data_IF_936400998322
#
_entry.id   IF_936400998322
#
_cell.length_a   1.000
_cell.length_b   1.000
_cell.length_c   1.000
_cell.angle_alpha   90.00
_cell.angle_beta   90.00
_cell.angle_gamma   90.00
#
_symmetry.space_group_name_H-M   'P 1'
#
loop_
_entity.id
_entity.type
_entity.pdbx_description
1 polymer ?
#
# COMPACT_ATOMS: atom_id res chain seq x y z
N UNK A 1 -5.09 2.52 -7.40
CA UNK A 1 -5.71 2.51 -6.62
C UNK A 1 -5.94 3.02 -5.64
N UNK A 2 -6.59 3.99 -5.19
CA UNK A 2 -7.08 4.54 -3.42
C UNK A 2 -7.86 3.38 -2.42
N UNK A 3 -7.13 3.17 -1.79
CA UNK A 3 -7.82 2.49 -0.71
C UNK A 3 -7.15 3.27 0.84
N UNK A 4 -8.38 3.37 1.32
CA UNK A 4 -7.81 3.84 2.90
C UNK A 4 -7.41 3.31 3.94
N UNK A 5 -6.49 3.75 4.67
CA UNK A 5 -6.49 2.68 5.98
C UNK A 5 -7.25 2.22 6.30
N UNK A 6 -8.56 3.55 6.78
CA UNK A 6 -10.07 3.43 7.69
C UNK A 6 -10.85 1.83 7.08
N UNK A 7 -10.50 2.21 5.81
CA UNK A 7 -11.49 0.23 5.17
C UNK A 7 -10.40 -0.18 5.36
N UNK A 8 -8.81 -0.64 5.06
CA UNK A 8 -8.34 -1.33 4.44
C UNK A 8 -8.48 -3.16 5.29
N UNK A 9 -8.82 -3.20 5.67
CA UNK A 9 -8.98 -4.35 6.69
C UNK A 9 -10.52 -5.11 6.55
N UNK A 10 -11.12 -4.25 6.14
CA UNK A 10 -12.84 -4.62 5.47
C UNK A 10 -12.77 -5.36 4.22
N UNK A 11 -12.24 -4.17 3.11
CA UNK A 11 -12.43 -4.76 1.57
C UNK A 11 -10.62 -4.91 0.82
N UNK A 12 -10.12 -4.89 1.57
CA UNK A 12 -8.58 -5.93 1.09
C UNK A 12 -8.69 -7.22 0.30
N UNK A 13 -9.48 -8.13 1.31
CA UNK A 13 -10.04 -9.53 1.07
C UNK A 13 -10.78 -9.93 -0.22
N UNK A 14 -11.60 -8.77 0.12
CA UNK A 14 -12.76 -8.53 -1.30
C UNK A 14 -11.93 -8.26 -2.46
N UNK A 15 -11.69 -7.77 -2.63
CA UNK A 15 -10.51 -6.91 -3.38
C UNK A 15 -9.37 -7.40 -4.30
N UNK A 16 -8.49 -8.29 -3.40
CA UNK A 16 -7.54 -9.21 -3.36
C UNK A 16 -7.23 -10.23 -2.75
N UNK A 17 -8.41 -11.55 -3.31
CA UNK A 17 -8.48 -12.91 -2.24
C UNK A 17 -7.00 -13.78 -2.49
N UNK A 18 -6.37 -13.48 -3.40
CA UNK A 18 -4.81 -13.92 -3.51
C UNK A 18 -3.99 -13.56 -2.49
N UNK A 19 -3.69 -13.73 -1.28
CA UNK A 19 -2.91 -13.38 -0.51
C UNK A 19 -1.27 -13.72 -0.45
N UNK A 20 -0.98 -14.38 -1.55
CA UNK A 20 0.19 -14.51 -2.65
C UNK A 20 1.13 -13.19 -3.21
N UNK A 21 -0.63 -12.35 -3.96
CA UNK A 21 0.01 -11.52 -4.89
C UNK A 21 0.47 -9.96 -3.97
N UNK A 22 1.43 -9.64 -5.11
CA UNK A 22 2.30 -8.21 -5.05
C UNK A 22 1.06 -7.18 -4.44
N UNK A 23 1.06 -6.71 -3.88
CA UNK A 23 0.88 -5.50 -3.02
C UNK A 23 1.86 -4.42 -2.89
N UNK A 24 2.18 -3.22 -3.32
CA UNK A 24 2.91 -2.35 -3.31
C UNK A 24 2.31 -0.97 -2.77
N UNK A 25 2.19 -0.92 -1.08
CA UNK A 25 1.60 0.56 -0.41
C UNK A 25 2.24 1.41 -0.21
N UNK A 26 1.73 2.62 -0.45
CA UNK A 26 2.16 3.86 -0.53
C UNK A 26 1.45 5.42 0.17
N UNK A 27 1.54 5.86 1.38
CA UNK A 27 1.17 6.97 1.05
C UNK A 27 1.99 8.51 1.01
N UNK A 28 1.28 10.03 1.93
CA UNK A 28 2.73 10.59 1.58
C UNK A 28 4.00 10.33 1.84
N UNK A 29 4.76 9.92 2.83
CA UNK A 29 6.02 9.82 3.61
C UNK A 29 5.83 8.85 3.63
N UNK A 30 5.36 7.80 3.35
CA UNK A 30 5.65 5.88 3.81
C UNK A 30 5.16 5.43 5.12
N UNK A 31 4.71 6.44 6.24
CA UNK A 31 4.47 6.17 7.69
C UNK A 31 3.23 5.34 7.61
N UNK A 32 2.33 5.94 7.25
CA UNK A 32 1.12 5.11 7.26
C UNK A 32 0.70 3.91 6.31
N UNK A 33 1.52 3.95 5.11
CA UNK A 33 1.79 2.72 4.32
C UNK A 33 2.34 1.56 5.19
N UNK A 34 3.26 1.85 5.92
CA UNK A 34 3.67 0.73 6.52
C UNK A 34 3.06 0.24 7.58
N UNK A 35 1.87 0.70 8.56
CA UNK A 35 0.87 0.31 8.89
C UNK A 35 -0.10 -0.25 8.54
N UNK A 36 -0.39 -0.05 6.96
CA UNK A 36 -1.56 -1.04 6.11
C UNK A 36 -0.80 -2.25 5.98
N UNK A 37 0.50 -1.89 5.71
CA UNK A 37 1.32 -3.23 5.22
C UNK A 37 1.11 -4.36 6.30
N UNK A 38 1.65 -4.13 7.68
CA UNK A 38 1.68 -4.77 9.23
C UNK A 38 0.10 -5.34 8.95
N UNK A 39 -1.21 -4.49 9.17
CA UNK A 39 -2.42 -5.13 9.13
C UNK A 39 -2.23 -5.96 8.18
N UNK A 40 -1.99 -5.73 6.89
CA UNK A 40 -2.51 -7.06 6.07
C UNK A 40 -1.36 -8.45 6.00
N UNK A 41 -0.08 -7.92 6.58
CA UNK A 41 0.90 -9.25 6.91
C UNK A 41 -0.17 -10.00 8.09
N UNK A 42 -0.76 -9.27 9.19
CA UNK A 42 -1.51 -9.86 10.13
C UNK A 42 -3.02 -10.44 9.74
N UNK A 43 -3.97 -10.07 8.09
CA UNK A 43 -4.26 -10.60 7.76
C UNK A 43 -4.33 -12.21 6.81
N UNK A 44 -2.57 -12.56 7.06
CA UNK A 44 -2.13 -13.19 5.94
C UNK A 44 -1.55 -12.77 4.89
N UNK A 45 -1.34 -12.01 4.52
CA UNK A 45 -0.89 -11.31 2.82
C UNK A 45 0.72 -11.62 2.77
N UNK A 46 1.40 -12.35 2.10
CA UNK A 46 2.68 -12.70 2.41
C UNK A 46 3.69 -11.71 1.46
N UNK A 47 2.94 -11.02 0.47
CA UNK A 47 3.92 -10.68 -0.56
C UNK A 47 3.41 -8.82 -0.94
N UNK A 48 3.33 -8.38 0.50
CA UNK A 48 3.34 -6.73 0.94
C UNK A 48 4.14 -6.15 0.97
N UNK A 49 4.49 -4.81 0.52
CA UNK A 49 5.49 -4.22 0.44
C UNK A 49 5.35 -2.90 0.96
N UNK A 50 6.16 -1.83 1.73
CA UNK A 50 5.34 -0.45 2.29
C UNK A 50 6.50 0.09 1.32
N UNK A 51 6.06 0.96 0.31
CA UNK A 51 6.87 2.20 -0.27
C UNK A 51 7.54 3.05 0.84
N UNK A 52 9.01 3.24 0.68
CA UNK A 52 9.71 4.10 1.68
C UNK A 52 10.01 5.17 0.65
N UNK A 53 9.84 6.55 1.85
CA UNK A 53 9.61 7.92 1.81
C UNK A 53 8.05 8.25 1.04
N UNK A 54 7.43 7.14 0.44
CA UNK A 54 5.72 7.20 -0.28
C UNK A 54 6.10 8.08 -1.42
N UNK A 55 4.56 8.95 -1.36
CA UNK A 55 4.71 9.36 -2.54
C UNK A 55 5.89 10.45 -2.61
N UNK A 56 6.37 11.25 -1.57
CA UNK A 56 8.01 12.12 -1.17
C UNK A 56 8.54 11.44 -2.33
N UNK A 57 9.03 10.11 -1.96
CA UNK A 57 10.58 9.64 -2.61
C UNK A 57 10.04 9.04 -4.18
N UNK A 58 8.83 9.10 -4.81
CA UNK A 58 8.25 8.87 -6.06
C UNK A 58 8.55 10.25 -7.02
N UNK A 59 8.36 11.28 -6.24
CA UNK A 59 8.45 12.75 -6.80
C UNK A 59 9.92 13.16 -6.66
N UNK A 60 10.84 13.09 -5.90
CA UNK A 60 12.53 12.40 -6.09
C UNK A 60 12.86 11.73 -6.58
N UNK A 61 12.66 10.77 -7.18
CA UNK A 61 12.80 9.58 -8.02
C UNK A 61 12.44 10.07 -9.95
N UNK A 62 12.05 11.34 -9.74
CA UNK A 62 11.06 11.65 -11.03
C UNK A 62 10.67 10.55 -11.53
N UNK A 63 9.94 9.78 -10.63
CA UNK A 63 8.60 8.96 -11.17
C UNK A 63 7.78 9.39 -11.89
N UNK A 64 6.99 9.17 -13.23
CA UNK A 64 5.90 9.24 -14.02
C UNK A 64 4.94 9.35 -13.49
N UNK A 65 3.97 10.11 -12.88
CA UNK A 65 2.77 10.34 -12.13
C UNK A 65 1.81 11.35 -13.19
N UNK A 66 0.42 10.07 -13.16
CA UNK A 66 -0.59 10.79 -13.95
C UNK A 66 -1.19 11.96 -12.42
N UNK A 67 -1.13 12.72 -13.31
CA UNK A 67 -2.30 13.59 -13.16
C UNK A 67 -4.15 12.97 -12.91
N UNK A 68 -5.22 13.17 -11.90
CA UNK A 68 -6.01 12.42 -11.86
C UNK A 68 -6.38 13.79 -12.49
#
# INVERSE_FOLDING_TARGET
>A
QYLGKGVLERDLETRFPDKTREIIMYCGGGYRSALTCDAAQKMGYTNVKSLAKGYQGLVVADWPMAEN
#
